data_IF_614787280154
#
_entry.id   IF_614787280154
#
_cell.length_a   1.000
_cell.length_b   1.000
_cell.length_c   1.000
_cell.angle_alpha   90.00
_cell.angle_beta   90.00
_cell.angle_gamma   90.00
#
_symmetry.space_group_name_H-M   'P 1'
#
loop_
_entity.id
_entity.type
_entity.pdbx_description
1 polymer ?
#
# COMPACT_ATOMS: atom_id res chain seq x y z
N UNK A 1 -10.84 -0.81 26.09
CA UNK A 1 -9.91 0.22 27.03
C UNK A 1 -8.57 0.06 27.23
N UNK A 2 -7.97 1.23 26.46
CA UNK A 2 -6.20 1.23 26.43
C UNK A 2 -5.74 0.27 27.29
N UNK A 3 -4.84 -0.35 27.09
CA UNK A 3 -4.00 -1.51 28.82
C UNK A 3 -2.49 -0.35 28.87
N UNK A 4 -2.25 0.00 29.50
CA UNK A 4 -0.72 0.56 29.91
C UNK A 4 0.48 -0.25 29.23
N UNK A 5 1.17 0.41 28.77
CA UNK A 5 2.44 0.09 27.68
C UNK A 5 1.91 -0.40 26.28
N UNK A 6 0.78 -1.30 25.96
CA UNK A 6 0.21 -2.15 24.94
C UNK A 6 -0.59 -1.02 24.21
N UNK A 7 -1.28 0.03 24.98
CA UNK A 7 -2.10 0.31 24.20
C UNK A 7 -3.55 -0.70 23.87
N UNK A 8 -4.11 0.21 22.76
CA UNK A 8 -5.24 -0.64 21.87
C UNK A 8 -4.11 -1.84 20.96
N UNK A 9 -3.58 -2.28 20.91
CA UNK A 9 -3.09 -3.05 20.05
C UNK A 9 -3.23 -4.15 20.05
N UNK A 10 -3.61 -4.97 21.41
CA UNK A 10 -4.05 -6.61 21.25
C UNK A 10 -5.53 -6.52 20.89
N UNK A 11 -6.90 -5.80 21.12
CA UNK A 11 -7.53 -5.35 19.71
C UNK A 11 -7.61 -4.99 18.63
N UNK A 12 -7.13 -4.47 18.04
CA UNK A 12 -6.50 -4.09 16.71
C UNK A 12 -5.72 -4.74 15.95
N UNK A 13 -4.77 -5.70 16.30
CA UNK A 13 -4.24 -6.65 15.91
C UNK A 13 -4.83 -7.89 15.44
N UNK A 14 -5.81 -8.46 16.54
CA UNK A 14 -6.70 -9.68 16.30
C UNK A 14 -7.66 -9.60 14.82
N UNK A 15 -8.09 -8.08 14.85
CA UNK A 15 -9.17 -8.28 13.54
C UNK A 15 -9.27 -6.58 13.46
N UNK A 16 -8.54 -5.98 12.75
CA UNK A 16 -8.61 -4.42 12.25
C UNK A 16 -9.86 -4.20 11.64
N UNK A 17 -10.46 -4.91 10.86
CA UNK A 17 -11.02 -4.89 10.25
C UNK A 17 -12.59 -4.51 11.15
N UNK A 18 -12.77 -5.88 11.46
CA UNK A 18 -14.07 -5.43 12.61
C UNK A 18 -13.61 -4.71 13.47
N UNK A 19 -12.59 -4.02 14.64
CA UNK A 19 -12.41 -3.00 15.28
C UNK A 19 -12.61 -1.83 14.86
N UNK A 20 -12.56 -1.73 13.33
CA UNK A 20 -12.44 -0.24 12.64
C UNK A 20 -14.19 0.21 12.65
N UNK A 21 -14.61 -1.23 12.35
CA UNK A 21 -16.08 -1.02 12.14
C UNK A 21 -17.04 -0.57 13.29
N UNK A 22 -16.80 -1.40 14.51
CA UNK A 22 -17.18 -1.17 15.63
C UNK A 22 -16.76 -0.16 16.67
N UNK A 23 -15.50 0.33 15.44
CA UNK A 23 -15.61 2.17 16.28
C UNK A 23 -15.94 3.04 15.42
N UNK A 24 -16.35 3.03 13.85
CA UNK A 24 -17.03 3.72 13.37
C UNK A 24 -18.43 3.97 13.30
N UNK A 25 -18.94 3.00 13.63
CA UNK A 25 -20.51 2.80 14.64
C UNK A 25 -20.42 3.64 15.54
N UNK A 26 -19.25 3.47 17.02
CA UNK A 26 -19.33 4.32 17.86
C UNK A 26 -19.14 5.60 17.61
N UNK A 27 -18.12 6.17 17.42
CA UNK A 27 -17.37 7.38 17.25
C UNK A 27 -17.14 8.24 16.40
N UNK A 28 -18.37 7.75 15.24
CA UNK A 28 -18.19 8.44 14.31
C UNK A 28 -17.63 8.19 12.94
N UNK A 29 -17.01 9.78 12.61
CA UNK A 29 -16.23 10.48 11.68
C UNK A 29 -14.61 10.57 12.50
N UNK A 30 -14.46 11.04 13.25
CA UNK A 30 -12.79 10.69 13.88
C UNK A 30 -12.64 10.37 15.34
N UNK A 31 -11.81 9.14 15.36
CA UNK A 31 -11.50 8.96 16.87
C UNK A 31 -10.11 8.88 17.36
N UNK A 32 -9.95 8.10 18.12
CA UNK A 32 -8.32 7.59 18.78
C UNK A 32 -7.97 6.81 18.86
N UNK A 33 -6.84 5.59 18.96
CA UNK A 33 -6.59 4.38 19.40
C UNK A 33 -4.62 4.45 19.55
N UNK A 34 -4.36 3.68 21.02
CA UNK A 34 -2.74 3.72 21.19
C UNK A 34 -2.44 2.65 20.60
N UNK A 35 -1.05 2.34 19.82
CA UNK A 35 -0.21 1.81 19.75
C UNK A 35 1.14 1.99 20.70
N UNK A 36 0.82 0.81 21.75
CA UNK A 36 1.77 1.07 22.89
C UNK A 36 1.48 2.75 23.33
N UNK A 37 2.51 3.59 23.44
CA UNK A 37 2.48 5.09 24.06
C UNK A 37 1.93 5.60 22.79
N UNK A 38 2.39 5.39 22.06
CA UNK A 38 2.05 6.06 20.46
C UNK A 38 0.20 6.43 19.88
N UNK A 39 -0.04 7.88 20.07
CA UNK A 39 -1.25 8.24 19.75
C UNK A 39 -2.02 7.91 18.24
N UNK A 40 -2.63 7.14 17.92
CA UNK A 40 -3.34 7.69 16.50
C UNK A 40 -4.49 8.27 15.79
N UNK A 41 -4.92 8.92 15.55
CA UNK A 41 -6.15 9.74 15.07
C UNK A 41 -6.50 8.81 13.66
N UNK A 42 -7.55 8.45 13.85
CA UNK A 42 -8.52 7.66 12.84
C UNK A 42 -9.16 8.83 11.96
N UNK A 43 -9.35 9.11 10.52
CA UNK A 43 -10.48 10.00 10.07
C UNK A 43 -11.09 9.55 8.87
N UNK A 44 -12.50 9.35 9.53
CA UNK A 44 -13.33 8.49 8.77
C UNK A 44 -14.53 9.26 7.80
N UNK A 45 -14.40 10.95 7.44
CA UNK A 45 -14.48 11.36 6.87
C UNK A 45 -13.91 12.18 5.52
N UNK A 46 -14.65 12.08 4.51
CA UNK A 46 -13.74 12.37 3.26
C UNK A 46 -13.00 14.02 3.35
N UNK A 47 -13.84 15.00 3.30
CA UNK A 47 -13.30 16.27 3.22
C UNK A 47 -12.44 16.95 4.49
N UNK A 48 -12.60 15.15 5.48
CA UNK A 48 -11.31 15.87 6.39
C UNK A 48 -9.63 14.91 5.68
N UNK A 49 -10.28 13.65 5.49
CA UNK A 49 -9.05 12.69 4.53
C UNK A 49 -8.66 13.96 3.37
N UNK A 50 -9.04 14.85 2.57
CA UNK A 50 -9.10 15.13 1.31
C UNK A 50 -7.81 16.40 1.79
N UNK A 51 -7.90 16.67 2.98
CA UNK A 51 -7.24 18.20 3.48
C UNK A 51 -5.48 17.43 3.58
N UNK A 52 -5.90 16.14 4.30
CA UNK A 52 -4.26 15.64 4.99
C UNK A 52 -3.94 14.62 3.36
N UNK A 53 -4.61 14.19 2.59
CA UNK A 53 -3.81 13.49 1.17
C UNK A 53 -3.84 14.90 0.56
N UNK A 54 -3.89 16.19 0.68
CA UNK A 54 -3.36 17.29 -0.20
C UNK A 54 -2.09 17.50 0.27
N UNK A 55 -0.91 16.63 -0.56
CA UNK A 55 0.58 17.30 -0.45
C UNK A 55 0.58 18.73 0.02
N UNK A 56 1.12 18.58 1.74
CA UNK A 56 1.13 20.13 2.35
C UNK A 56 2.39 19.76 3.61
N UNK A 57 3.60 20.77 2.78
CA UNK A 57 5.06 20.57 3.24
C UNK A 57 4.82 20.70 5.20
N UNK A 58 3.86 21.89 5.71
CA UNK A 58 3.78 21.61 6.88
C UNK A 58 2.99 20.37 7.50
N UNK A 59 2.32 19.55 7.27
CA UNK A 59 1.56 18.37 7.31
C UNK A 59 2.51 17.08 6.77
N UNK A 60 3.62 17.38 6.27
CA UNK A 60 4.29 16.06 5.18
C UNK A 60 5.19 15.48 6.54
N UNK A 61 4.63 14.44 7.31
CA UNK A 61 5.64 13.93 8.27
C UNK A 61 5.16 12.12 7.77
N UNK A 62 6.05 11.16 7.67
CA UNK A 62 6.11 10.02 7.69
C UNK A 62 6.31 9.15 8.97
N UNK A 63 5.71 8.06 9.00
CA UNK A 63 5.62 7.55 10.68
C UNK A 63 7.68 6.91 10.02
N UNK A 64 8.13 7.38 11.55
CA UNK A 64 9.25 7.51 11.87
C UNK A 64 9.64 5.65 11.88
N UNK A 65 10.46 4.74 10.99
CA UNK A 65 10.45 3.26 11.36
C UNK A 65 11.91 3.42 12.02
N UNK A 66 12.42 3.47 13.17
CA UNK A 66 14.18 3.37 13.39
C UNK A 66 14.89 1.90 12.80
N UNK A 67 14.04 1.34 12.33
CA UNK A 67 14.77 0.05 11.76
C UNK A 67 15.26 0.15 10.48
N UNK A 68 14.10 1.32 9.81
CA UNK A 68 14.44 1.86 7.95
C UNK A 68 15.33 2.21 8.09
N UNK A 69 15.70 3.62 8.94
CA UNK A 69 16.71 4.32 9.09
C UNK A 69 18.21 3.57 9.02
N UNK A 70 18.18 2.73 10.16
CA UNK A 70 19.35 2.07 10.66
C UNK A 70 19.69 1.36 8.83
N UNK A 71 18.80 0.66 8.38
CA UNK A 71 19.33 0.04 6.97
C UNK A 71 19.39 0.90 5.98
N UNK A 72 18.62 2.33 5.81
CA UNK A 72 19.05 3.61 4.59
C UNK A 72 18.03 3.45 3.71
N UNK A 73 17.06 2.60 4.29
CA UNK A 73 15.16 2.31 3.47
C UNK A 73 14.07 3.40 3.75
N UNK A 74 14.63 4.91 4.92
CA UNK A 74 14.58 5.92 4.87
C UNK A 74 14.55 7.44 3.45
N UNK A 75 14.95 6.42 2.35
CA UNK A 75 14.87 7.47 1.31
C UNK A 75 14.29 6.56 0.42
N UNK A 76 13.57 7.73 -0.61
CA UNK A 76 12.66 7.35 -1.31
C UNK A 76 11.34 8.32 -1.47
N UNK A 77 10.30 7.12 -1.89
CA UNK A 77 8.90 7.56 -2.04
C UNK A 77 8.05 7.42 -1.14
N UNK A 78 8.28 6.41 -0.01
CA UNK A 78 7.22 6.02 0.87
C UNK A 78 7.93 6.78 2.47
N UNK A 79 9.15 6.42 2.70
CA UNK A 79 9.88 6.78 3.98
C UNK A 79 10.35 8.17 4.46
N UNK A 80 10.60 8.81 3.19
CA UNK A 80 11.42 9.94 3.06
C UNK A 80 10.68 11.38 3.85
N UNK A 81 10.98 11.62 4.65
CA UNK A 81 11.01 12.89 5.59
C UNK A 81 10.96 14.40 4.70
N UNK A 82 12.13 14.06 4.01
CA UNK A 82 12.55 15.25 3.43
C UNK A 82 11.44 16.14 2.12
N UNK A 83 10.73 16.96 2.50
CA UNK A 83 9.17 17.04 1.46
C UNK A 83 9.83 17.40 0.43
N UNK A 84 10.88 18.07 0.14
CA UNK A 84 11.51 18.69 -1.08
C UNK A 84 12.17 17.43 -1.92
N UNK A 85 12.95 16.53 -1.45
CA UNK A 85 13.60 15.76 -2.18
C UNK A 85 12.70 14.52 -2.77
N UNK A 86 11.64 14.52 -1.75
CA UNK A 86 10.18 13.47 -1.72
C UNK A 86 9.60 13.87 -2.89
N UNK A 87 9.11 15.14 -3.16
CA UNK A 87 8.59 15.84 -4.38
C UNK A 87 9.50 15.90 -5.29
N UNK A 88 10.41 16.29 -5.49
CA UNK A 88 11.36 15.93 -7.04
C UNK A 88 11.54 14.52 -7.31
N UNK A 89 11.60 13.36 -6.28
CA UNK A 89 11.44 11.98 -6.93
C UNK A 89 10.14 11.76 -7.46
N UNK A 90 9.27 12.22 -6.88
CA UNK A 90 7.64 11.48 -6.96
C UNK A 90 7.44 12.56 -8.60
N UNK A 91 7.76 13.88 -8.35
CA UNK A 91 7.31 14.32 -9.87
C UNK A 91 8.48 13.86 -10.98
N UNK A 92 9.37 13.08 -10.84
CA UNK A 92 10.76 12.31 -11.55
C UNK A 92 9.75 11.09 -12.22
N UNK A 93 8.97 10.06 -11.09
CA UNK A 93 8.57 8.96 -11.22
C UNK A 93 7.64 9.11 -11.75
N UNK A 94 6.15 10.30 -11.48
CA UNK A 94 5.28 10.32 -12.50
C UNK A 94 4.87 10.88 -14.15
N UNK A 95 6.52 11.61 -14.12
CA UNK A 95 6.76 11.85 -15.43
C UNK A 95 7.56 10.63 -16.46
N UNK A 96 8.00 9.63 -15.56
CA UNK A 96 8.41 8.60 -16.38
C UNK A 96 7.45 7.30 -16.30
N UNK A 97 7.31 6.54 -15.22
CA UNK A 97 6.49 5.58 -14.79
C UNK A 97 4.89 5.54 -14.96
N UNK A 98 4.34 6.89 -14.44
CA UNK A 98 2.77 7.32 -15.12
C UNK A 98 2.50 7.88 -15.75
N UNK A 99 3.30 7.98 -17.59
CA UNK A 99 3.08 8.70 -18.52
C UNK A 99 2.31 7.91 -19.70
N UNK A 100 1.37 8.09 -20.33
CA UNK A 100 0.59 7.12 -20.81
C UNK A 100 1.49 6.47 -21.91
N UNK A 101 2.77 7.33 -22.58
CA UNK A 101 3.24 6.40 -22.89
C UNK A 101 4.06 5.26 -22.74
N UNK A 102 4.56 5.77 -21.42
CA UNK A 102 4.86 3.95 -20.71
C UNK A 102 3.85 3.26 -20.38
N UNK A 103 2.44 3.82 -19.78
CA UNK A 103 1.28 3.12 -19.35
C UNK A 103 0.53 2.47 -20.33
N UNK A 104 1.03 2.57 -21.79
CA UNK A 104 0.18 2.45 -22.80
C UNK A 104 1.07 0.90 -23.26
N UNK A 105 2.35 0.66 -23.37
CA UNK A 105 3.35 -0.03 -23.54
C UNK A 105 3.15 -1.12 -22.10
N UNK A 106 3.18 -0.87 -21.24
CA UNK A 106 2.83 -1.35 -19.60
C UNK A 106 2.03 -2.16 -19.94
N UNK A 107 0.68 -2.11 -20.16
CA UNK A 107 -0.37 -2.42 -20.46
C UNK A 107 -0.38 -3.81 -21.66
N UNK A 108 0.14 -3.28 -22.72
CA UNK A 108 0.70 -4.10 -23.73
C UNK A 108 1.21 -5.49 -23.29
N UNK A 109 2.62 -5.45 -22.40
CA UNK A 109 3.47 -6.24 -21.43
C UNK A 109 2.21 -6.91 -20.57
N UNK A 110 1.71 -6.42 -19.90
CA UNK A 110 0.64 -7.52 -18.83
C UNK A 110 -0.44 -8.58 -20.00
N UNK A 111 -1.09 -7.58 -21.14
CA UNK A 111 -1.82 -8.41 -21.60
C UNK A 111 -0.60 -9.86 -22.28
N UNK A 112 0.22 -9.54 -23.09
CA UNK A 112 0.75 -10.71 -23.58
C UNK A 112 1.31 -11.47 -22.56
N UNK A 113 1.58 -11.32 -21.41
CA UNK A 113 2.21 -12.11 -20.42
C UNK A 113 1.15 -12.94 -19.85
N UNK A 114 -0.48 -12.57 -19.52
CA UNK A 114 -1.47 -12.67 -19.18
C UNK A 114 -2.13 -13.82 -20.48
N UNK A 115 -1.83 -13.46 -21.31
CA UNK A 115 -2.39 -14.16 -22.68
C UNK A 115 -1.97 -16.16 -22.14
N UNK A 116 -0.53 -15.64 -22.11
CA UNK A 116 0.82 -16.61 -22.04
C UNK A 116 0.25 -17.53 -20.96
N UNK A 117 0.39 -16.99 -19.97
CA UNK A 117 -0.22 -17.95 -18.50
C UNK A 117 -1.70 -18.25 -18.84
N UNK A 118 -2.24 -17.91 -19.92
CA UNK A 118 -3.69 -17.99 -20.27
C UNK A 118 -3.84 -19.33 -20.71
N UNK A 119 -2.94 -19.82 -21.90
CA UNK A 119 -2.86 -20.96 -22.67
C UNK A 119 -2.40 -21.92 -21.46
N UNK A 120 -2.05 -22.20 -20.52
CA UNK A 120 -0.77 -22.85 -19.09
C UNK A 120 -2.14 -23.90 -18.63
N UNK A 121 -2.71 -22.66 -18.01
CA UNK A 121 -3.85 -23.10 -16.95
C UNK A 121 -4.99 -24.08 -17.66
N UNK A 122 -5.54 -23.26 -18.81
CA UNK A 122 -6.59 -23.54 -19.44
C UNK A 122 -6.15 -25.31 -19.96
N UNK A 123 -4.87 -25.66 -20.39
CA UNK A 123 -4.29 -26.97 -20.94
C UNK A 123 -4.44 -27.60 -19.69
N UNK A 124 -4.04 -27.23 -18.14
CA UNK A 124 -3.91 -27.91 -17.08
C UNK A 124 -5.59 -28.27 -16.39
N UNK A 125 -6.78 -27.50 -16.52
CA UNK A 125 -7.54 -27.25 -16.28
C UNK A 125 -8.42 -28.39 -17.24
N UNK A 126 -8.29 -28.88 -18.36
CA UNK A 126 -8.61 -29.55 -19.21
C UNK A 126 -8.54 -30.83 -19.12
N UNK A 127 -7.13 -31.23 -18.84
CA UNK A 127 -6.37 -32.29 -18.30
C UNK A 127 -7.12 -32.68 -16.66
N UNK A 128 -7.66 -31.83 -15.76
CA UNK A 128 -8.52 -32.51 -14.71
C UNK A 128 -8.18 -31.98 -13.39
N UNK A 129 -6.89 -31.14 -14.21
CA UNK A 129 -5.61 -30.66 -12.86
C UNK A 129 -6.70 -29.15 -12.10
N UNK A 130 -6.69 -29.53 -10.99
CA UNK A 130 -7.21 -28.48 -10.04
C UNK A 130 -6.09 -27.16 -10.37
N UNK A 131 -6.62 -25.92 -10.25
CA UNK A 131 -5.94 -24.79 -10.41
C UNK A 131 -5.81 -23.08 -9.36
N UNK A 132 -4.89 -23.31 -8.75
CA UNK A 132 -4.72 -22.15 -7.86
C UNK A 132 -4.43 -20.65 -8.37
N UNK A 133 -5.60 -20.15 -8.48
CA UNK A 133 -5.14 -18.67 -8.49
C UNK A 133 -4.78 -17.41 -8.06
N UNK A 134 -4.55 -18.33 -6.54
CA UNK A 134 -4.02 -17.04 -5.17
C UNK A 134 -2.34 -17.30 -5.45
N UNK A 135 -2.08 -18.81 -5.89
CA UNK A 135 -0.71 -18.96 -5.92
C UNK A 135 0.23 -18.49 -7.76
N UNK A 136 -0.78 -18.75 -8.31
CA UNK A 136 -0.32 -17.96 -9.90
C UNK A 136 -0.62 -16.40 -9.58
N UNK A 137 -1.22 -15.89 -9.26
CA UNK A 137 -1.43 -14.56 -9.19
C UNK A 137 -0.16 -14.01 -8.66
N UNK A 138 0.25 -14.21 -7.71
CA UNK A 138 1.27 -13.79 -6.44
C UNK A 138 2.55 -13.80 -7.91
N UNK A 139 3.29 -15.20 -8.94
CA UNK A 139 4.02 -15.43 -9.52
C UNK A 139 3.73 -14.36 -10.72
N UNK A 140 2.85 -14.24 -11.24
CA UNK A 140 1.96 -13.05 -12.59
C UNK A 140 2.95 -11.48 -11.84
N UNK A 141 2.94 -11.53 -10.40
CA UNK A 141 2.91 -10.05 -10.22
C UNK A 141 4.34 -9.33 -10.12
N UNK A 142 5.04 -10.92 -9.46
CA UNK A 142 6.40 -10.43 -9.29
C UNK A 142 7.10 -10.65 -10.58
N UNK A 143 6.60 -11.29 -11.78
CA UNK A 143 6.89 -11.69 -13.08
C UNK A 143 7.20 -9.93 -13.39
N UNK A 144 6.03 -9.75 -13.34
CA UNK A 144 5.09 -7.96 -13.79
C UNK A 144 6.44 -7.00 -13.45
N UNK A 145 6.25 -7.18 -11.79
CA UNK A 145 7.51 -6.40 -11.35
C UNK A 145 9.21 -6.16 -12.01
N UNK A 146 9.84 -7.48 -12.30
CA UNK A 146 11.06 -7.44 -12.59
C UNK A 146 11.01 -6.87 -14.32
N UNK A 147 10.01 -7.35 -15.18
CA UNK A 147 10.29 -6.69 -16.43
C UNK A 147 9.88 -5.22 -16.28
N UNK A 148 9.97 -4.62 -15.41
CA UNK A 148 9.82 -3.00 -15.52
C UNK A 148 10.75 -2.33 -15.39
N UNK A 149 11.80 -3.19 -14.64
CA UNK A 149 13.00 -3.17 -13.98
C UNK A 149 14.23 -3.02 -15.26
N UNK A 150 13.57 -4.03 -16.16
CA UNK A 150 14.79 -4.59 -17.23
C UNK A 150 14.30 -3.82 -18.60
#
# INVERSE_FOLDING_TARGET
MPIPILGTIHIVRMNPLTWYNKNKEKAGTIWEFYIGSQRNIVINHVKHAEKLCKPNKSLFKRLPFPTFERIGLNNGLFFDNNYDAWNRRRRLIARTLMSTKFLRGFVLCIQTHFKASEERWKAKIKDGIEFDFREWIKYFTTDLHTLQIT
#
